data_IF_926154978331
#
_entry.id   IF_926154978331
#
_cell.length_a   1.000
_cell.length_b   1.000
_cell.length_c   1.000
_cell.angle_alpha   90.00
_cell.angle_beta   90.00
_cell.angle_gamma   90.00
#
_symmetry.space_group_name_H-M   'P 1'
#
loop_
_entity.id
_entity.type
_entity.pdbx_description
1 polymer ?
#
# COMPACT_ATOMS: atom_id res chain seq x y z
N UNK A 1 -9.21 1.08 -8.63
CA UNK A 1 -8.59 2.08 -7.74
C UNK A 1 -9.32 3.37 -7.66
N UNK A 2 -9.80 4.31 -7.16
CA UNK A 2 -10.21 5.69 -7.03
C UNK A 2 -9.57 6.58 -6.47
N UNK A 3 -8.81 6.14 -4.88
CA UNK A 3 -7.97 7.01 -4.15
C UNK A 3 -6.97 6.45 -3.47
N UNK A 4 -5.64 6.78 -3.27
CA UNK A 4 -4.62 6.06 -2.15
C UNK A 4 -4.48 7.53 -1.12
N UNK A 5 -4.17 7.73 0.31
CA UNK A 5 -3.43 8.08 1.10
C UNK A 5 -2.31 7.39 1.42
N UNK A 6 -1.40 7.82 1.62
CA UNK A 6 -0.42 7.95 3.17
C UNK A 6 -1.18 8.12 4.30
N UNK A 7 -0.98 7.24 5.46
CA UNK A 7 -0.77 7.65 6.88
C UNK A 7 0.57 7.63 7.60
N UNK A 8 0.31 7.78 8.72
CA UNK A 8 1.76 7.76 9.42
C UNK A 8 1.82 5.84 9.88
N UNK A 9 2.62 5.71 10.00
CA UNK A 9 3.29 4.04 10.31
C UNK A 9 3.47 3.24 9.45
N UNK A 10 3.80 3.66 8.46
CA UNK A 10 3.60 3.10 6.89
C UNK A 10 2.19 2.39 6.88
N UNK A 11 1.52 2.78 6.75
CA UNK A 11 0.00 3.08 6.43
C UNK A 11 -0.83 3.46 5.03
N UNK A 12 -1.19 3.02 4.27
CA UNK A 12 -2.15 3.69 3.21
C UNK A 12 -3.82 3.45 3.68
N UNK A 13 -4.73 4.40 3.45
CA UNK A 13 -6.03 3.95 3.36
C UNK A 13 -6.00 4.34 1.28
N UNK A 14 -7.18 3.33 1.06
CA UNK A 14 -7.25 2.95 -0.10
C UNK A 14 -8.88 3.03 -0.02
N UNK A 15 -9.75 3.94 -1.21
CA UNK A 15 -11.01 3.54 -1.98
C UNK A 15 -10.79 2.71 -3.55
N UNK A 16 -11.79 1.88 -3.51
CA UNK A 16 -11.97 1.08 -4.74
C UNK A 16 -12.94 1.85 -5.50
N UNK A 17 -13.45 1.93 -6.92
CA UNK A 17 -14.91 1.78 -7.64
C UNK A 17 -16.18 1.56 -6.97
N UNK A 18 -16.26 0.60 -6.75
CA UNK A 18 -17.17 0.20 -5.64
C UNK A 18 -18.21 0.67 -4.53
N UNK A 19 -17.08 1.63 -4.14
CA UNK A 19 -17.20 2.52 -3.11
C UNK A 19 -16.32 1.52 -1.70
N UNK A 20 -15.69 0.36 -2.01
CA UNK A 20 -14.93 -0.28 -0.45
C UNK A 20 -13.79 0.38 -0.10
N UNK A 21 -13.98 0.38 1.02
CA UNK A 21 -12.82 1.41 1.51
C UNK A 21 -12.00 0.38 2.29
N UNK A 22 -10.31 0.26 2.78
CA UNK A 22 -10.07 0.30 3.63
C UNK A 22 -8.17 0.49 4.15
N UNK A 23 -7.62 0.19 4.91
CA UNK A 23 -5.78 0.20 5.14
C UNK A 23 -5.66 -0.41 5.04
N UNK A 24 -4.41 0.21 4.29
CA UNK A 24 -3.34 -1.56 4.03
C UNK A 24 -1.67 -1.14 5.18
N UNK A 25 -1.49 -2.07 5.60
CA UNK A 25 -0.46 -1.92 6.48
C UNK A 25 0.96 -2.48 6.49
N UNK A 26 1.73 -1.80 6.09
CA UNK A 26 3.20 -2.29 5.26
C UNK A 26 4.27 -2.43 5.84
N UNK A 27 4.26 -1.74 7.80
CA UNK A 27 5.29 -1.56 8.53
C UNK A 27 6.23 -2.98 8.52
N UNK A 28 5.26 -4.09 8.64
CA UNK A 28 5.93 -5.47 8.64
C UNK A 28 7.01 -5.81 7.98
N UNK A 29 6.28 -5.69 6.65
CA UNK A 29 7.14 -5.93 5.44
C UNK A 29 8.16 -4.87 5.10
N UNK A 30 8.34 -3.79 5.24
CA UNK A 30 8.81 -2.52 4.83
C UNK A 30 10.84 -2.71 6.27
N UNK A 31 10.19 -3.10 7.40
CA UNK A 31 11.01 -3.20 8.42
C UNK A 31 11.62 -4.95 7.93
N UNK A 32 11.33 -5.39 7.08
CA UNK A 32 11.40 -7.36 7.50
C UNK A 32 12.65 -6.99 6.20
N UNK A 33 13.86 -8.17 7.16
CA UNK A 33 14.67 -8.42 6.25
C UNK A 33 14.70 -9.38 5.01
N UNK A 34 13.89 -9.39 4.33
CA UNK A 34 13.12 -9.78 2.69
C UNK A 34 12.24 -8.62 2.48
N UNK A 35 12.59 -7.54 3.04
CA UNK A 35 11.43 -5.98 2.20
C UNK A 35 12.12 -5.80 0.67
N UNK A 36 13.03 -6.70 0.26
CA UNK A 36 12.97 -6.21 -1.44
C UNK A 36 13.17 -4.81 -1.50
N UNK A 37 12.48 -5.07 -2.63
CA UNK A 37 12.25 -3.45 -3.56
C UNK A 37 11.33 -2.93 -2.39
N UNK A 38 10.81 -3.15 -1.48
CA UNK A 38 10.22 -2.67 -0.66
C UNK A 38 10.29 -1.67 0.59
N UNK A 39 12.30 -2.39 0.76
CA UNK A 39 12.88 -1.53 1.81
C UNK A 39 13.09 0.00 1.79
N UNK A 40 13.15 0.16 0.46
CA UNK A 40 13.55 2.20 0.16
C UNK A 40 12.22 2.66 0.60
N UNK A 41 10.96 2.01 0.52
CA UNK A 41 9.98 2.65 1.57
C UNK A 41 10.20 3.37 2.65
N UNK A 42 11.19 2.34 3.53
CA UNK A 42 11.47 2.88 5.21
C UNK A 42 11.59 4.37 5.31
N UNK A 43 12.04 5.30 4.09
CA UNK A 43 12.55 6.81 3.80
C UNK A 43 10.78 7.20 4.04
N UNK A 44 10.37 7.67 4.60
CA UNK A 44 9.19 8.45 4.92
C UNK A 44 8.52 9.29 3.82
N UNK A 45 9.70 10.49 3.60
CA UNK A 45 9.61 10.94 2.03
C UNK A 45 9.34 10.47 0.59
N UNK A 46 10.29 8.62 0.45
CA UNK A 46 9.47 8.30 -0.80
C UNK A 46 8.18 7.70 0.35
N UNK A 47 7.73 7.13 0.96
CA UNK A 47 6.77 6.46 1.13
C UNK A 47 5.30 7.39 1.00
N UNK A 48 5.53 8.33 1.21
CA UNK A 48 4.58 9.73 1.63
C UNK A 48 3.96 10.17 -0.20
N UNK A 49 5.56 9.88 -0.87
CA UNK A 49 5.29 10.19 -2.43
C UNK A 49 4.25 8.74 -3.18
N UNK A 50 3.68 8.05 -2.44
CA UNK A 50 2.34 7.36 -3.13
C UNK A 50 1.38 7.84 -3.84
N UNK A 51 1.23 7.33 -4.93
CA UNK A 51 0.29 7.69 -6.66
C UNK A 51 -0.03 6.45 -6.87
N UNK A 52 -1.07 6.89 -7.59
CA UNK A 52 -2.23 6.26 -8.36
C UNK A 52 -1.60 6.43 -9.95
N UNK A 53 -1.31 5.20 -10.50
CA UNK A 53 -0.84 5.55 -12.04
C UNK A 53 -1.76 4.17 -12.45
N UNK A 54 -2.55 4.72 -13.86
CA UNK A 54 -3.56 3.83 -13.83
C UNK A 54 -4.62 2.69 -13.38
N UNK A 55 -5.05 2.96 -11.36
CA UNK A 55 -5.24 2.44 -11.18
C UNK A 55 -4.55 1.54 -9.93
N UNK A 56 -3.12 1.49 -10.46
CA UNK A 56 -2.43 0.82 -9.69
C UNK A 56 -1.46 1.77 -8.41
N UNK A 57 -1.75 1.21 -6.94
CA UNK A 57 -0.67 2.01 -6.09
C UNK A 57 0.75 1.83 -6.52
N UNK A 58 1.23 2.89 -6.72
CA UNK A 58 2.65 2.99 -7.00
C UNK A 58 3.59 4.30 -6.23
N UNK A 59 5.11 3.76 -6.38
CA UNK A 59 5.95 4.73 -5.55
C UNK A 59 6.89 4.94 -6.76
N UNK A 60 7.75 6.24 -6.38
CA UNK A 60 8.94 6.31 -7.00
C UNK A 60 9.86 5.37 -7.33
N UNK A 61 10.37 4.94 -7.86
CA UNK A 61 11.55 3.40 -8.00
C UNK A 61 10.63 2.54 -8.94
N UNK A 62 9.86 2.26 -9.70
CA UNK A 62 8.95 1.45 -9.96
C UNK A 62 8.30 0.16 -8.89
N UNK A 63 7.77 0.92 -8.07
CA UNK A 63 7.70 -0.15 -6.63
C UNK A 63 6.14 -0.07 -6.88
N UNK A 64 5.40 -0.84 -7.03
CA UNK A 64 3.66 -1.34 -7.17
C UNK A 64 2.91 -2.34 -6.11
N UNK A 65 1.81 -1.81 -5.66
CA UNK A 65 0.70 -2.60 -5.24
C UNK A 65 -0.40 -3.57 -6.09
N UNK A 66 -0.69 -4.45 -6.28
CA UNK A 66 -1.64 -5.19 -7.19
C UNK A 66 -2.86 -4.55 -6.35
N UNK A 67 -3.77 -3.52 -7.35
CA UNK A 67 -5.03 -3.12 -6.21
C UNK A 67 -5.63 -4.47 -6.14
N UNK A 68 -6.15 -5.81 -6.75
CA UNK A 68 -6.46 -6.72 -6.77
C UNK A 68 -6.35 -7.91 -5.18
N UNK A 69 -5.13 -7.29 -4.92
CA UNK A 69 -4.46 -8.39 -3.58
C UNK A 69 -4.90 -7.38 -2.33
N UNK A 70 -4.88 -5.77 -2.75
CA UNK A 70 -5.82 -5.07 -1.90
C UNK A 70 -7.15 -5.46 -1.84
N UNK A 71 -7.97 -5.32 -3.14
CA UNK A 71 -9.49 -5.38 -2.62
C UNK A 71 -9.76 -6.85 -2.34
N UNK A 72 -9.03 -7.93 -2.28
CA UNK A 72 -9.48 -9.01 -1.84
C UNK A 72 -9.10 -9.34 -0.22
N UNK A 73 -7.89 -8.44 0.55
CA UNK A 73 -7.83 -8.76 1.79
C UNK A 73 -8.84 -7.93 2.29
N UNK A 74 -8.92 -6.76 1.98
CA UNK A 74 -9.68 -5.52 2.68
C UNK A 74 -11.11 -5.61 2.14
N UNK A 75 -11.93 -6.35 1.45
CA UNK A 75 -13.17 -6.79 1.36
C UNK A 75 -13.45 -7.79 2.27
N UNK A 76 -12.37 -9.16 2.26
CA UNK A 76 -12.55 -9.89 4.00
C UNK A 76 -12.58 -9.92 5.19
N UNK A 77 -11.45 -8.87 4.74
CA UNK A 77 -11.10 -8.56 6.68
C UNK A 77 -11.15 -7.17 7.32
N UNK A 78 -11.63 -6.26 6.15
CA UNK A 78 -11.53 -4.84 6.56
C UNK A 78 -10.19 -4.03 6.38
N UNK A 79 -9.30 -5.08 5.91
CA UNK A 79 -7.41 -4.22 5.87
C UNK A 79 -6.47 -5.50 5.70
N UNK A 80 -6.08 -5.11 4.97
CA UNK A 80 -4.49 -5.60 4.52
C UNK A 80 -3.13 -5.82 5.00
N UNK A 81 -2.35 -6.44 5.81
CA UNK A 81 -1.40 -6.48 6.36
C UNK A 81 -0.47 -7.37 5.69
N UNK A 82 0.36 -6.44 5.13
CA UNK A 82 1.67 -7.05 4.57
C UNK A 82 2.71 -7.37 5.50
N UNK A 83 3.27 -8.85 5.74
CA UNK A 83 4.18 -9.29 6.14
C UNK A 83 4.84 -9.84 5.56
N UNK A 84 6.19 -9.16 5.68
CA UNK A 84 7.37 -10.00 4.88
C UNK A 84 8.03 -11.43 5.49
#
# INVERSE_FOLDING_TARGET
MTSVRALDGYRLHVRFVDGTEGEVWMDALIHSPGAGVFGCLSEPTVFSAVGLEHGVVTWPEEIDLAPDAMYDAIKAHGKWVLSG
#
